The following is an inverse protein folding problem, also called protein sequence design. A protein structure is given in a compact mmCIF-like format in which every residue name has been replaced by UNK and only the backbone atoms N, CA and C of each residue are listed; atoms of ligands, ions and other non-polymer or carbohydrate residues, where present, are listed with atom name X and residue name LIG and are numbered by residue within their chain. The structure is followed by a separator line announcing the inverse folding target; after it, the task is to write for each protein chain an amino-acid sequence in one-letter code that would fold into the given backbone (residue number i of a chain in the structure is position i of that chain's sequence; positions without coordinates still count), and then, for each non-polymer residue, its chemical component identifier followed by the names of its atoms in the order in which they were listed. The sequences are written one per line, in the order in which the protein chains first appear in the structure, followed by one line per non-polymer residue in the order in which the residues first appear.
data_IF_182155339123
#
_entry.id   IF_182155339123
#
_cell.length_a   1.000
_cell.length_b   1.000
_cell.length_c   1.000
_cell.angle_alpha   90.00
_cell.angle_beta   90.00
_cell.angle_gamma   90.00
#
_symmetry.space_group_name_H-M   'P 1'
#
loop_
_entity.id
_entity.type
_entity.pdbx_description
1 polymer ?
#
# COMPACT_ATOMS: atom_id res chain seq x y z
N UNK A 1 21.19 -4.06 6.44
CA UNK A 1 19.70 -3.93 6.38
C UNK A 1 19.17 -4.39 7.55
N UNK A 2 17.85 -3.88 7.55
CA UNK A 2 17.22 -4.17 8.95
C UNK A 2 15.33 -3.96 8.30
N UNK A 3 14.78 -4.67 8.66
CA UNK A 3 13.13 -4.62 8.44
C UNK A 3 12.86 -4.11 9.68
N UNK A 4 11.63 -3.38 9.41
CA UNK A 4 10.94 -3.01 10.86
C UNK A 4 9.46 -3.07 10.32
N UNK A 5 8.26 -3.48 11.30
CA UNK A 5 6.73 -3.54 10.33
C UNK A 5 6.33 -2.25 11.68
N UNK A 6 5.31 -1.45 11.43
CA UNK A 6 4.86 -0.53 12.13
C UNK A 6 3.46 -0.96 11.73
N UNK A 7 2.79 -1.55 11.05
CA UNK A 7 1.40 -1.58 10.86
C UNK A 7 1.29 -3.07 9.77
N UNK A 8 -0.29 -3.26 9.69
CA UNK A 8 -0.58 -4.73 8.91
C UNK A 8 -0.05 -6.02 9.45
N UNK A 9 0.68 -5.85 11.04
CA UNK A 9 1.02 -6.99 11.08
C UNK A 9 0.49 -7.87 12.06
N UNK A 10 -0.26 -8.68 12.07
CA UNK A 10 -1.46 -9.57 13.11
C UNK A 10 -2.99 -8.63 12.92
N UNK A 11 -2.70 -7.55 12.24
CA UNK A 11 -3.67 -7.09 11.93
C UNK A 11 -3.79 -6.48 10.34
N UNK A 12 -5.31 -6.12 9.60
CA UNK A 12 -5.36 -6.15 8.09
C UNK A 12 -4.97 -4.75 7.64
N UNK A 13 -5.22 -3.85 8.55
CA UNK A 13 -5.21 -2.28 8.00
C UNK A 13 -4.04 -1.94 8.36
N UNK A 14 -3.64 -0.75 8.00
CA UNK A 14 -2.94 0.31 8.51
C UNK A 14 -1.22 -0.23 8.16
N UNK A 15 -1.50 -0.61 6.76
CA UNK A 15 0.64 -1.41 6.27
C UNK A 15 1.01 -0.51 6.30
N UNK A 16 2.62 -0.15 7.02
CA UNK A 16 3.35 0.38 6.97
C UNK A 16 4.90 -0.32 7.67
N UNK A 17 5.66 -0.42 6.52
CA UNK A 17 6.82 -1.09 6.99
C UNK A 17 7.93 -0.76 5.67
N UNK A 18 9.06 -0.30 7.24
CA UNK A 18 10.21 0.05 6.64
C UNK A 18 11.75 -0.89 6.39
N UNK A 19 12.32 -0.56 5.21
CA UNK A 19 13.65 -1.27 5.44
C UNK A 19 14.38 0.11 5.66
N UNK A 20 15.30 -0.35 6.19
CA UNK A 20 16.59 0.39 6.63
C UNK A 20 18.09 0.14 6.02
N UNK A 21 18.66 0.66 5.17
CA UNK A 21 19.91 0.30 4.86
C UNK A 21 21.23 0.60 5.77
N UNK A 22 21.85 0.41 5.40
CA UNK A 22 23.34 -0.33 6.47
C UNK A 22 23.94 1.43 6.63
N UNK A 23 23.93 2.25 5.73
CA UNK A 23 23.91 3.48 5.93
C UNK A 23 22.70 4.46 6.50
N UNK A 24 21.73 4.04 6.81
CA UNK A 24 20.65 4.98 7.39
C UNK A 24 19.51 4.87 6.39
N UNK A 25 19.33 5.20 5.50
CA UNK A 25 18.90 5.47 4.55
C UNK A 25 17.47 4.44 5.07
N UNK A 26 16.37 4.87 4.49
CA UNK A 26 14.87 4.03 5.21
C UNK A 26 14.10 4.63 3.50
N UNK A 27 13.70 2.75 3.34
CA UNK A 27 12.38 3.37 2.27
C UNK A 27 11.48 2.88 3.14
N UNK A 28 9.94 3.11 2.61
CA UNK A 28 8.49 3.13 3.64
C UNK A 28 8.29 2.35 2.16
N UNK A 29 7.49 1.01 3.27
CA UNK A 29 6.91 0.39 2.03
C UNK A 29 5.24 0.47 2.21
N UNK A 30 4.46 1.27 1.93
CA UNK A 30 3.19 1.89 2.07
C UNK A 30 3.51 2.68 2.81
N UNK A 31 2.08 3.69 3.37
CA UNK A 31 1.81 4.45 4.26
C UNK A 31 0.63 4.70 4.81
N UNK A 32 -0.48 3.45 5.44
CA UNK A 32 -1.68 3.26 5.69
C UNK A 32 -2.24 3.59 6.69
N UNK A 33 -3.61 4.15 6.49
CA UNK A 33 -4.48 4.37 7.83
C UNK A 33 -5.14 3.00 8.30
N UNK A 34 -4.94 2.81 9.77
CA UNK A 34 -5.83 1.77 10.36
C UNK A 34 -7.45 2.15 10.14
N UNK A 35 -8.45 0.89 10.24
CA UNK A 35 -9.74 0.87 10.01
C UNK A 35 -10.21 0.00 10.47
N UNK A 36 -11.23 -0.26 11.32
CA UNK A 36 -11.94 -1.15 11.80
C UNK A 36 -11.91 -1.43 13.10
N UNK A 37 -10.91 -0.90 14.12
CA UNK A 37 -10.67 -1.54 15.45
C UNK A 37 -10.94 -0.75 16.53
N UNK A 38 -12.37 -0.08 16.23
CA UNK A 38 -12.88 0.36 17.31
C UNK A 38 -12.30 2.14 18.12
N UNK A 39 -12.37 1.73 19.37
CA UNK A 39 -11.70 2.83 19.55
C UNK A 39 -9.81 2.92 19.89
N UNK A 40 -9.46 2.07 19.28
CA UNK A 40 -8.14 1.99 19.72
C UNK A 40 -7.62 2.40 18.19
N UNK A 41 -8.41 2.85 17.19
CA UNK A 41 -7.98 3.53 15.87
C UNK A 41 -7.75 4.30 15.55
N UNK A 42 -7.67 5.17 16.51
CA UNK A 42 -7.23 6.71 16.78
C UNK A 42 -6.14 6.60 17.03
N UNK A 43 -5.79 6.43 18.13
CA UNK A 43 -4.02 6.35 18.64
C UNK A 43 -3.12 5.68 17.86
N UNK A 44 -3.51 4.12 17.23
CA UNK A 44 -2.79 3.72 15.89
C UNK A 44 -2.43 4.90 14.65
N UNK A 45 -3.15 5.72 14.48
CA UNK A 45 -3.17 6.71 13.18
C UNK A 45 -2.52 8.11 13.58
N UNK A 46 -2.80 8.31 15.37
CA UNK A 46 -2.05 9.48 15.57
C UNK A 46 -0.25 9.43 15.83
N UNK A 47 -0.14 8.21 15.99
CA UNK A 47 1.67 7.71 15.92
C UNK A 47 2.25 6.98 15.02
N UNK A 48 2.86 6.83 14.19
CA UNK A 48 3.95 6.50 12.90
C UNK A 48 4.55 5.29 13.86
N UNK A 49 4.80 5.63 14.88
CA UNK A 49 6.24 4.68 15.67
C UNK A 49 7.46 5.00 15.01
N UNK A 50 7.66 6.02 14.17
CA UNK A 50 9.11 6.04 13.53
C UNK A 50 8.92 7.71 12.92
N UNK A 51 10.01 8.48 13.08
CA UNK A 51 10.46 9.55 12.79
C UNK A 51 10.11 10.00 10.84
N UNK A 52 9.40 10.77 10.48
CA UNK A 52 8.72 10.98 9.28
C UNK A 52 9.65 11.61 8.16
N UNK A 53 10.28 12.74 9.23
CA UNK A 53 11.82 13.05 8.57
C UNK A 53 12.82 12.50 7.98
N UNK A 54 12.98 11.18 8.61
CA UNK A 54 13.85 10.18 8.43
C UNK A 54 13.68 9.38 7.31
N UNK A 55 12.70 9.28 6.74
CA UNK A 55 12.00 8.39 5.42
C UNK A 55 12.73 9.29 3.96
N UNK A 56 13.50 8.18 3.43
CA UNK A 56 14.08 8.57 1.75
C UNK A 56 13.00 8.51 0.95
N UNK A 57 12.52 7.79 1.19
CA UNK A 57 11.65 7.18 -0.31
C UNK A 57 10.09 6.39 -0.15
N UNK A 58 8.76 6.85 -0.18
CA UNK A 58 8.10 6.17 0.37
C UNK A 58 7.57 4.96 -1.16
N UNK A 59 7.41 3.59 -1.50
CA UNK A 59 6.78 2.80 -2.26
C UNK A 59 5.36 2.69 -2.00
N UNK A 60 4.66 3.34 -2.84
CA UNK A 60 3.15 2.71 -2.54
C UNK A 60 2.75 1.65 -3.42
N UNK A 61 2.29 0.26 -3.20
CA UNK A 61 1.34 -0.72 -3.89
C UNK A 61 0.55 -0.44 -4.25
N UNK A 62 -0.35 0.25 -3.83
CA UNK A 62 -1.58 0.20 -4.61
C UNK A 62 -2.26 1.60 -3.56
N UNK A 63 -3.86 1.60 -4.21
CA UNK A 63 -4.25 3.13 -3.63
C UNK A 63 -5.10 2.98 -2.73
N UNK A 64 -5.84 1.49 -2.30
CA UNK A 64 -6.55 1.58 -0.90
C UNK A 64 -6.12 2.85 0.15
N UNK A 65 -7.11 3.24 1.33
CA UNK A 65 -6.79 4.08 2.37
C UNK A 65 -5.99 3.50 3.56
N UNK A 66 -6.10 1.81 3.55
CA UNK A 66 -5.20 0.94 4.62
C UNK A 66 -4.01 1.04 3.54
N UNK A 67 -3.13 1.27 2.79
CA UNK A 67 -2.32 1.60 2.20
C UNK A 67 -1.34 2.76 1.93
N UNK A 68 -2.12 3.64 1.90
CA UNK A 68 -2.06 5.27 1.33
C UNK A 68 -2.37 6.04 2.14
N UNK A 69 -3.66 5.73 3.07
CA UNK A 69 -4.42 6.59 3.70
C UNK A 69 -3.64 7.86 4.89
N UNK A 70 -2.02 7.96 5.12
CA UNK A 70 -1.13 8.38 6.02
C UNK A 70 -0.38 8.84 5.27
N UNK A 71 -0.09 9.06 3.99
CA UNK A 71 0.45 9.67 3.40
C UNK A 71 0.37 11.34 3.52
N UNK A 72 -0.85 12.28 3.53
CA UNK A 72 -0.57 13.52 4.08
C UNK A 72 -0.57 13.93 5.09
N UNK A 73 -0.91 12.74 6.66
CA UNK A 73 -0.10 12.80 7.69
C UNK A 73 1.35 13.04 7.48
N UNK A 74 2.14 12.25 7.00
CA UNK A 74 3.40 11.86 6.94
C UNK A 74 4.10 12.79 6.20
N UNK A 75 3.83 13.78 4.98
CA UNK A 75 3.91 14.91 4.89
C UNK A 75 4.24 15.85 5.92
N UNK A 76 2.64 16.10 6.30
CA UNK A 76 2.51 17.10 7.35
C UNK A 76 3.37 17.22 8.41
N UNK A 77 3.85 15.84 8.54
CA UNK A 77 5.08 15.63 10.01
C UNK A 77 6.07 15.43 9.51
N UNK A 78 6.81 16.27 7.97
CA UNK A 78 8.24 16.52 7.52
C UNK A 78 8.56 15.19 6.70
N UNK A 79 8.18 14.73 6.41
CA UNK A 79 8.53 14.13 5.03
C UNK A 79 8.82 14.83 3.87
N UNK A 80 10.30 14.76 3.00
CA UNK A 80 10.37 15.54 1.80
C UNK A 80 10.50 14.74 0.54
N UNK A 81 10.52 13.54 0.87
CA UNK A 81 10.84 12.73 -0.01
C UNK A 81 10.23 12.23 -0.90
N UNK A 82 10.04 11.37 -2.16
CA UNK A 82 9.14 10.66 -3.33
C UNK A 82 8.49 10.03 -2.83
N UNK A 83 6.81 10.03 -3.27
CA UNK A 83 6.23 8.99 -3.32
C UNK A 83 6.33 8.27 -4.82
N UNK A 84 6.59 6.57 -4.78
CA UNK A 84 6.80 6.42 -6.21
C UNK A 84 5.45 5.30 -6.11
N UNK A 85 5.15 5.40 -7.56
CA UNK A 85 3.94 4.22 -7.51
C UNK A 85 3.37 4.07 -9.00
N UNK A 86 2.37 3.06 -9.62
CA UNK A 86 2.26 3.68 -10.58
C UNK A 86 0.73 4.64 -11.13
N UNK A 87 0.63 4.66 -12.47
CA UNK A 87 -0.14 6.16 -12.89
C UNK A 87 -1.70 5.90 -12.31
N UNK A 88 -2.57 4.75 -12.21
CA UNK A 88 -3.56 4.50 -11.74
C UNK A 88 -3.84 5.06 -10.21
N UNK A 89 -2.40 4.48 -9.91
CA UNK A 89 -2.37 4.28 -8.05
C UNK A 89 -2.52 5.74 -7.58
N UNK A 90 -1.83 6.53 -8.48
CA UNK A 90 -1.85 7.96 -7.72
C UNK A 90 -3.11 8.83 -8.11
N UNK A 91 -3.48 8.23 -9.32
CA UNK A 91 -5.10 9.06 -9.32
C UNK A 91 -6.22 8.27 -8.46
N UNK A 92 -6.29 7.20 -8.74
CA UNK A 92 -7.07 6.61 -7.52
C UNK A 92 -6.61 7.30 -5.90
N UNK A 93 -5.32 7.21 -5.81
CA UNK A 93 -5.24 7.92 -4.20
C UNK A 93 -5.57 8.97 -4.15
N UNK A 94 -5.65 9.88 -5.00
CA UNK A 94 -6.00 11.39 -5.08
C UNK A 94 -7.32 11.72 -4.79
N UNK A 95 -7.99 10.61 -5.42
CA UNK A 95 -9.63 10.43 -5.30
C UNK A 95 -10.11 9.98 -3.81
N UNK A 96 -9.15 8.81 -3.41
CA UNK A 96 -9.58 8.25 -1.92
C UNK A 96 -9.41 9.27 -1.04
N UNK A 97 -8.00 10.03 -1.33
CA UNK A 97 -7.63 10.67 0.06
C UNK A 97 -8.37 11.91 0.37
N UNK A 98 -8.88 12.41 -1.32
CA UNK A 98 -9.80 13.65 -0.86
C UNK A 98 -11.18 13.26 -0.02
N UNK A 99 -11.46 12.13 -0.30
CA UNK A 99 -12.90 11.67 0.07
C UNK A 99 -12.57 11.12 1.71
N UNK A 100 -11.55 10.98 2.09
CA UNK A 100 -11.04 10.40 3.56
C UNK A 100 -10.89 11.24 4.21
N UNK A 101 -10.46 13.18 3.66
CA UNK A 101 -10.39 13.93 4.41
C UNK A 101 -11.98 14.83 4.43
N UNK A 102 -12.69 14.99 3.57
CA UNK A 102 -13.53 15.23 3.79
C UNK A 102 -14.44 14.03 5.08
N UNK A 103 -14.46 13.08 4.86
CA UNK A 103 -14.95 11.97 5.95
C UNK A 103 -14.35 12.56 7.20
N UNK A 104 -13.14 12.66 7.37
CA UNK A 104 -12.53 13.35 9.00
C UNK A 104 -13.05 14.93 9.20
N UNK A 105 -13.46 15.39 8.25
CA UNK A 105 -13.52 17.01 8.31
C UNK A 105 -15.08 16.62 9.68
N UNK A 106 -15.86 15.56 9.55
CA UNK A 106 -16.97 15.55 10.15
C UNK A 106 -16.62 14.43 11.61
N UNK A 107 -15.60 14.25 11.34
CA UNK A 107 -15.05 13.86 13.02
C UNK A 107 -14.56 14.95 14.32
N UNK A 108 -15.50 14.16 15.57
CA UNK A 108 -15.53 15.26 16.67
C UNK A 108 -13.98 14.91 17.15
N UNK A 109 -13.08 13.92 16.95
CA UNK A 109 -12.13 14.10 17.69
C UNK A 109 -10.84 14.64 16.61
N UNK A 110 -11.24 15.55 15.06
CA UNK A 110 -10.61 16.25 14.76
C UNK A 110 -9.93 15.59 13.62
N UNK A 111 -9.87 16.20 12.87
CA UNK A 111 -8.77 15.62 11.36
C UNK A 111 -7.42 15.34 11.03
N UNK A 112 -6.49 14.62 11.12
CA UNK A 112 -5.23 14.17 11.18
C UNK A 112 -4.90 15.16 9.49
N UNK A 113 -5.55 15.05 8.31
CA UNK A 113 -5.30 16.55 7.67
C UNK A 113 -6.33 16.33 6.74
N UNK A 114 -6.74 17.21 6.10
CA UNK A 114 -7.74 17.83 5.42
C UNK A 114 -7.00 17.99 3.66
N UNK A 115 -7.83 18.53 3.07
CA UNK A 115 -7.63 18.69 1.38
C UNK A 115 -7.00 19.79 1.01
N UNK A 116 -6.40 20.85 1.70
CA UNK A 116 -5.06 21.20 1.70
C UNK A 116 -3.43 20.17 1.53
N UNK A 117 -3.72 19.93 2.48
CA UNK A 117 -2.73 18.79 2.96
C UNK A 117 -2.59 17.00 1.97
N UNK A 118 -3.60 16.92 1.49
CA UNK A 118 -3.89 16.34 -0.10
C UNK A 118 -3.57 16.30 -1.06
N UNK A 119 -3.29 18.09 -1.18
CA UNK A 119 -2.74 18.40 -2.57
C UNK A 119 -1.10 18.79 -2.26
N UNK A 120 -0.84 18.74 -1.56
CA UNK A 120 0.62 19.06 -1.29
C UNK A 120 1.13 17.60 -1.59
N UNK A 121 0.19 16.66 -1.18
CA UNK A 121 1.06 15.48 -1.23
C UNK A 121 1.03 15.03 -2.37
N UNK A 122 0.13 15.38 -3.23
CA UNK A 122 -0.19 14.80 -4.90
C UNK A 122 0.97 14.90 -5.30
N UNK A 123 1.98 16.51 -5.31
CA UNK A 123 3.22 17.14 -5.39
C UNK A 123 4.68 16.51 -4.79
N UNK A 124 4.73 15.52 -4.39
CA UNK A 124 5.76 14.47 -4.11
C UNK A 124 5.73 13.19 -4.80
N UNK A 125 4.05 12.87 -5.73
CA UNK A 125 4.42 11.47 -6.38
C UNK A 125 5.15 11.69 -7.54
N UNK A 126 5.85 10.36 -7.75
CA UNK A 126 6.35 10.03 -9.05
C UNK A 126 6.26 9.16 -9.49
N UNK A 127 5.61 8.66 -10.92
CA UNK A 127 5.06 7.37 -11.95
C UNK A 127 6.38 6.75 -12.38
N UNK A 128 6.06 5.29 -12.01
CA UNK A 128 6.73 4.63 -12.67
C UNK A 128 5.29 3.59 -13.66
N UNK A 129 6.54 3.26 -14.44
CA UNK A 129 5.86 1.95 -15.79
C UNK A 129 5.74 0.21 -14.95
N UNK A 130 4.90 0.04 -15.25
CA UNK A 130 5.55 -2.10 -14.80
C UNK A 130 6.74 -2.36 -15.59
N UNK A 131 6.72 -3.38 -14.75
CA UNK A 131 7.89 -4.48 -15.53
C UNK A 131 9.44 -3.90 -15.73
N UNK A 132 9.79 -2.71 -14.97
CA UNK A 132 10.86 -1.81 -15.62
C UNK A 132 11.21 -1.48 -14.08
N UNK A 133 13.16 -2.41 -14.26
CA UNK A 133 14.18 -1.86 -13.54
C UNK A 133 14.06 0.23 -13.69
N UNK A 134 13.98 0.67 -12.30
CA UNK A 134 14.93 1.70 -12.27
C UNK A 134 15.60 2.18 -10.74
N UNK A 135 16.36 2.57 -10.85
CA UNK A 135 16.98 3.25 -9.65
C UNK A 135 16.46 3.99 -8.86
N UNK A 136 15.93 3.93 -7.49
CA UNK A 136 15.10 5.08 -6.72
C UNK A 136 16.22 5.81 -6.01
N UNK A 137 17.31 4.90 -5.34
CA UNK A 137 18.30 5.89 -4.65
C UNK A 137 19.97 5.43 -5.26
N UNK A 138 20.92 5.44 -5.13
CA UNK A 138 21.85 4.98 -4.78
C UNK A 138 22.21 3.79 -4.10
N UNK A 139 22.22 2.78 -5.12
CA UNK A 139 22.49 1.14 -4.66
C UNK A 139 21.07 0.80 -4.05
N UNK A 140 20.11 1.38 -4.84
CA UNK A 140 18.58 0.60 -4.68
C UNK A 140 17.86 0.27 -5.96
N UNK A 141 17.48 -0.68 -6.69
CA UNK A 141 17.13 -0.69 -7.96
C UNK A 141 15.56 -1.23 -7.32
N UNK A 142 13.98 -1.10 -7.88
CA UNK A 142 13.27 -0.84 -7.88
C UNK A 142 12.14 -1.44 -8.99
N UNK A 143 11.20 -2.70 -8.50
CA UNK A 143 10.51 -3.01 -10.38
C UNK A 143 9.70 -2.96 -9.43
N UNK A 144 8.16 -2.77 -10.09
CA UNK A 144 6.90 -2.97 -9.65
C UNK A 144 6.31 -3.55 -10.37
N UNK A 145 5.53 -4.83 -10.29
CA UNK A 145 4.71 -6.26 -11.11
C UNK A 145 3.48 -6.14 -10.88
N UNK A 146 2.35 -5.88 -11.47
CA UNK A 146 0.88 -6.14 -11.12
C UNK A 146 0.48 -7.50 -10.40
N UNK A 147 -0.22 -7.27 -9.73
CA UNK A 147 -1.05 -7.98 -8.09
C UNK A 147 -2.44 -8.51 -9.08
N UNK A 148 -2.89 -7.61 -9.75
CA UNK A 148 -4.03 -7.92 -10.37
C UNK A 148 -5.60 -7.87 -9.04
N UNK A 149 -5.07 -6.76 -8.31
CA UNK A 149 -6.04 -7.05 -7.17
C UNK A 149 -6.74 -5.45 -7.09
N UNK A 150 -6.18 -4.40 -7.32
CA UNK A 150 -6.80 -2.90 -7.99
C UNK A 150 -5.89 -2.90 -9.34
N UNK A 151 -6.86 -1.80 -9.94
CA UNK A 151 -5.72 -0.99 -11.20
C UNK A 151 -4.95 -0.22 -10.63
N UNK A 152 -3.60 -0.76 -10.83
CA UNK A 152 -2.76 0.30 -10.48
C UNK A 152 -1.82 -0.71 -9.64
N UNK A 153 -2.43 -1.72 -9.03
CA UNK A 153 -1.87 -2.15 -7.82
C UNK A 153 -0.58 -3.19 -7.86
N UNK A 154 0.50 -3.11 -7.39
CA UNK A 154 1.53 -3.67 -7.49
C UNK A 154 2.52 -4.22 -6.31
N UNK A 155 2.96 -5.68 -6.90
CA UNK A 155 3.85 -5.99 -5.94
C UNK A 155 5.36 -5.21 -6.23
N UNK A 156 5.98 -5.01 -5.21
CA UNK A 156 7.30 -4.53 -5.27
C UNK A 156 8.65 -5.30 -4.68
N UNK A 157 9.43 -5.33 -5.83
CA UNK A 157 10.76 -5.81 -5.51
C UNK A 157 11.84 -4.65 -5.49
N UNK A 158 12.56 -4.75 -4.60
CA UNK A 158 13.53 -3.80 -3.88
C UNK A 158 15.19 -4.94 -4.18
N UNK A 159 15.19 -4.71 -4.84
CA UNK A 159 17.29 -4.85 -5.21
C UNK A 159 18.01 -4.06 -4.15
N UNK A 160 19.02 -4.20 -3.04
CA UNK A 160 19.59 -3.61 -2.19
C UNK A 160 21.16 -3.55 -2.36
N UNK A 161 21.97 -2.99 -2.94
CA UNK A 161 23.25 -3.56 -2.63
C UNK A 161 24.15 -2.62 -2.11
N UNK A 162 24.63 -3.08 -0.79
CA UNK A 162 25.52 -2.82 0.32
C UNK A 162 26.89 -3.37 0.08
N UNK A 163 27.66 -2.62 -0.84
CA UNK A 163 29.25 -2.83 -0.90
C UNK A 163 28.89 -3.83 -2.34
N UNK A 164 29.36 -5.38 -1.30
CA UNK A 164 29.79 -6.47 -2.16
C UNK A 164 28.26 -7.45 -1.73
N UNK A 165 27.48 -7.26 -1.38
CA UNK A 165 26.14 -7.95 -0.55
C UNK A 165 25.32 -7.16 -1.40
N UNK A 166 24.58 -8.23 -2.33
CA UNK A 166 23.46 -7.94 -2.81
C UNK A 166 21.94 -8.47 -2.12
N UNK A 167 21.01 -7.46 -1.62
CA UNK A 167 19.93 -8.42 -0.70
C UNK A 167 18.58 -8.12 -1.65
N UNK A 168 17.76 -9.05 -1.36
CA UNK A 168 16.39 -8.83 -2.75
C UNK A 168 15.20 -9.02 -1.97
N UNK A 169 14.23 -8.28 -2.14
CA UNK A 169 13.45 -8.25 -0.72
C UNK A 169 12.11 -8.20 -2.03
N UNK A 170 11.02 -9.05 -1.49
CA UNK A 170 9.73 -8.56 -2.50
C UNK A 170 8.63 -7.87 -1.22
N UNK A 171 7.91 -7.08 -1.31
CA UNK A 171 6.47 -6.65 -1.06
C UNK A 171 5.51 -6.99 -1.46
N UNK A 172 4.60 -7.79 -1.48
CA UNK A 172 3.52 -8.16 -2.20
C UNK A 172 2.46 -7.15 -2.51
N UNK A 173 2.29 -6.14 -1.27
CA UNK A 173 0.73 -5.62 -1.32
C UNK A 173 -0.19 -6.68 -0.84
N UNK A 174 -1.31 -6.35 -1.75
CA UNK A 174 -2.25 -6.66 -1.91
C UNK A 174 -2.90 -7.65 -2.96
N UNK A 175 -2.73 -9.15 -3.09
CA UNK A 175 -2.42 -9.88 -4.39
C UNK A 175 -4.02 -10.41 -4.41
N UNK A 176 -4.46 -10.17 -6.17
CA UNK A 176 -5.42 -10.28 -6.53
C UNK A 176 -5.98 -11.55 -6.62
N UNK A 177 -7.08 -12.17 -7.54
CA UNK A 177 -7.33 -13.69 -7.71
C UNK A 177 -7.07 -13.79 -8.83
N UNK A 178 -6.50 -14.90 -9.23
CA UNK A 178 -6.35 -15.63 -10.66
C UNK A 178 -7.35 -15.29 -11.71
N UNK A 179 -8.61 -15.56 -11.37
CA UNK A 179 -9.45 -15.52 -12.05
C UNK A 179 -10.82 -14.17 -11.58
N UNK A 180 -10.55 -13.05 -12.15
CA UNK A 180 -11.62 -11.61 -12.07
C UNK A 180 -12.44 -11.72 -13.56
N UNK A 181 -13.28 -10.85 -13.25
CA UNK A 181 -13.44 -10.42 -14.69
C UNK A 181 -13.13 -9.08 -15.61
N UNK A 182 -12.56 -8.48 -14.40
CA UNK A 182 -12.12 -6.87 -14.88
C UNK A 182 -10.51 -6.80 -14.48
N UNK A 183 -9.67 -7.38 -14.15
CA UNK A 183 -8.30 -7.26 -13.48
C UNK A 183 -7.82 -8.70 -14.02
N UNK A 184 -6.49 -8.73 -14.48
CA UNK A 184 -5.56 -9.48 -14.96
C UNK A 184 -5.11 -10.32 -13.55
N UNK A 185 -5.25 -11.70 -14.21
CA UNK A 185 -4.01 -12.52 -13.00
C UNK A 185 -3.03 -11.70 -12.56
N UNK A 186 -2.93 -11.78 -11.13
CA UNK A 186 -1.59 -11.38 -10.29
C UNK A 186 -0.10 -11.83 -11.72
N UNK A 187 0.95 -11.02 -12.12
CA UNK A 187 1.94 -11.49 -12.84
C UNK A 187 3.16 -11.89 -11.99
N UNK A 188 3.98 -12.52 -12.93
CA UNK A 188 4.96 -13.56 -12.00
C UNK A 188 6.12 -12.29 -11.46
N UNK A 189 6.84 -12.51 -10.36
CA UNK A 189 7.57 -11.46 -9.94
C UNK A 189 8.81 -12.12 -9.60
N UNK A 190 10.51 -11.52 -9.99
CA UNK A 190 11.52 -11.69 -9.70
C UNK A 190 11.46 -12.78 -8.72
N UNK A 191 12.50 -13.71 -8.55
CA UNK A 191 13.30 -14.36 -7.06
C UNK A 191 13.73 -13.39 -6.03
N UNK A 192 13.37 -13.73 -4.88
CA UNK A 192 13.34 -12.51 -3.33
C UNK A 192 14.17 -13.67 -2.86
N UNK A 193 15.03 -13.06 -1.98
CA UNK A 193 15.89 -13.66 -0.52
C UNK A 193 15.02 -13.47 0.55
N UNK A 194 13.76 -12.39 1.07
CA UNK A 194 12.90 -12.25 1.36
C UNK A 194 11.67 -11.76 1.27
N UNK A 195 10.52 -12.36 1.56
CA UNK A 195 8.92 -11.54 0.78
C UNK A 195 8.01 -11.66 2.22
N UNK A 196 8.19 -10.14 2.11
CA UNK A 196 6.61 -9.72 2.82
C UNK A 196 5.83 -9.65 2.02
N UNK A 197 4.41 -11.14 2.34
CA UNK A 197 3.23 -11.35 1.70
C UNK A 197 2.15 -10.81 2.63
N UNK A 198 0.78 -10.44 2.04
CA UNK A 198 -0.66 -10.12 2.37
C UNK A 198 -0.88 -11.92 3.13
N UNK A 199 -1.63 -11.78 4.29
CA UNK A 199 -2.47 -13.18 4.53
C UNK A 199 -3.64 -12.82 4.80
N UNK A 200 -4.44 -12.12 4.48
CA UNK A 200 -5.72 -11.65 4.40
C UNK A 200 -6.41 -12.51 4.79
N UNK A 201 -6.35 -14.28 3.84
CA UNK A 201 -7.19 -15.04 3.61
C UNK A 201 -6.29 -16.39 3.96
N UNK A 202 -4.73 -15.81 5.02
CA UNK A 202 -4.01 -17.06 5.09
C UNK A 202 -5.09 -18.39 5.93
N UNK A 203 -5.68 -18.15 6.14
CA UNK A 203 -6.64 -19.54 7.53
C UNK A 203 -7.55 -20.06 6.03
N UNK A 204 -7.90 -19.40 5.27
CA UNK A 204 -9.13 -20.00 4.46
C UNK A 204 -8.90 -20.91 3.25
N UNK A 205 -9.44 -21.51 2.78
CA UNK A 205 -9.58 -22.31 1.27
C UNK A 205 -10.61 -21.83 0.79
N UNK A 206 -10.47 -20.79 -0.47
CA UNK A 206 -11.28 -20.74 -1.79
C UNK A 206 -12.10 -21.81 -2.32
N UNK A 207 -12.92 -22.12 -2.77
CA UNK A 207 -13.69 -22.51 -3.80
C UNK A 207 -13.76 -22.05 -4.49
N UNK A 208 -12.88 -22.76 -5.50
CA UNK A 208 -12.57 -22.40 -6.90
C UNK A 208 -13.52 -22.82 -7.87
N UNK A 209 -14.35 -23.86 -7.27
CA UNK A 209 -15.95 -23.80 -8.26
C UNK A 209 -16.94 -22.84 -7.96
N UNK A 210 -16.65 -21.60 -6.74
CA UNK A 210 -18.05 -20.95 -6.70
C UNK A 210 -18.21 -19.99 -7.20
N UNK A 211 -19.09 -20.07 -8.00
CA UNK A 211 -19.62 -19.14 -9.10
C UNK A 211 -19.93 -17.50 -8.25
N UNK A 212 -19.50 -16.62 -7.69
CA UNK A 212 -19.89 -15.46 -7.05
C UNK A 212 -20.95 -14.72 -8.07
N UNK A 213 -20.93 -14.81 -9.25
CA UNK A 213 -21.95 -13.85 -9.86
C UNK A 213 -23.25 -14.70 -10.03
N UNK A 214 -23.23 -16.40 -10.08
CA UNK A 214 -24.53 -17.40 -10.24
C UNK A 214 -25.31 -16.62 -8.82
N UNK A 215 -24.32 -17.07 -7.62
CA UNK A 215 -25.20 -16.61 -6.04
C UNK A 215 -25.38 -15.30 -6.01
N UNK A 216 -24.62 -14.39 -6.18
CA UNK A 216 -25.44 -12.79 -6.31
C UNK A 216 -26.40 -12.71 -7.13
N UNK A 217 -26.78 -13.26 -8.33
CA UNK A 217 -28.17 -13.42 -9.19
C UNK A 217 -29.18 -14.12 -8.44
N UNK A 218 -29.03 -15.26 -7.32
CA UNK A 218 -29.97 -15.98 -6.84
C UNK A 218 -30.49 -14.96 -6.39
N UNK A 219 -29.44 -14.43 -5.04
CA UNK A 219 -29.92 -13.55 -3.98
C UNK A 219 -30.99 -12.30 -4.58
N UNK A 220 -30.27 -11.75 -5.64
CA UNK A 220 -31.27 -10.87 -6.05
C UNK A 220 -32.92 -11.31 -6.87
N UNK A 221 -32.64 -12.35 -7.73
CA UNK A 221 -33.49 -13.09 -7.63
C UNK A 221 -34.31 -13.03 -6.16
N UNK A 222 -34.87 -14.00 -5.65
CA UNK A 222 -34.99 -14.04 -4.47
C UNK A 222 -35.69 -12.96 -3.51
N UNK A 223 -34.71 -12.19 -3.21
CA UNK A 223 -35.11 -10.78 -2.72
C UNK A 223 -35.50 -9.77 -3.06
N UNK A 224 -35.48 -9.50 -4.28
CA UNK A 224 -35.82 -8.22 -5.24
C UNK A 224 -36.79 -8.42 -5.76
N UNK A 225 -36.76 -9.81 -6.86
CA UNK A 225 -38.07 -10.22 -8.03
C UNK A 225 -39.25 -10.87 -7.49
N UNK A 226 -39.28 -11.92 -6.51
CA UNK A 226 -40.31 -12.29 -6.04
C UNK A 226 -40.57 -11.91 -4.69
#
# INVERSE_FOLDING_TARGET
MTLSFHGAARTVTGSKHIITLTDGRKILLDCGMFQGMGKETRSFNESFGFDPATISVVLLSHAHIDHSGLLPKLIKEGFIGKIICTTPTKELTEILLNDSAEIQGYDVEGALYDTTDVLKTMEQFEMVEYDAWFTVMEGVDVLFTSTGHLVGSTAITVRIKEGRKKTVVLYSGDIGRYRSVLLQPPAETPPADYIIMESTYGDKHHDISFNSIETLHEWIQDVCVK
#
